data_IF_299147930462
#
_entry.id   IF_299147930462
#
_cell.length_a   1.000
_cell.length_b   1.000
_cell.length_c   1.000
_cell.angle_alpha   90.00
_cell.angle_beta   90.00
_cell.angle_gamma   90.00
#
_symmetry.space_group_name_H-M   'P 1'
#
loop_
_entity.id
_entity.type
_entity.pdbx_description
1 polymer ?
#
# COMPACT_ATOMS: atom_id res chain seq x y z
N UNK A 1 6.63 -58.94 -24.65
CA UNK A 1 6.32 -57.91 -25.23
C UNK A 1 5.60 -57.14 -23.95
N UNK A 2 6.36 -56.02 -23.00
CA UNK A 2 5.95 -54.85 -23.37
C UNK A 2 5.12 -54.55 -23.26
N UNK A 3 3.95 -53.69 -22.33
CA UNK A 3 4.38 -52.22 -21.67
C UNK A 3 3.99 -52.11 -20.59
N UNK A 4 4.34 -51.89 -19.41
CA UNK A 4 4.17 -51.09 -18.25
C UNK A 4 3.54 -49.34 -18.56
N UNK A 5 2.42 -49.48 -19.10
CA UNK A 5 2.13 -47.65 -18.25
C UNK A 5 2.25 -46.87 -16.93
N UNK A 6 3.62 -46.96 -17.10
CA UNK A 6 3.71 -45.34 -15.45
C UNK A 6 3.25 -44.59 -16.16
N UNK A 7 2.21 -43.76 -15.77
CA UNK A 7 1.93 -42.69 -15.52
C UNK A 7 2.52 -42.05 -14.69
N UNK A 8 3.53 -41.69 -14.82
CA UNK A 8 4.08 -40.37 -14.83
C UNK A 8 3.76 -39.11 -14.86
N UNK A 9 2.68 -38.59 -13.61
CA UNK A 9 2.51 -37.64 -13.21
C UNK A 9 3.66 -36.99 -12.62
N UNK A 10 4.37 -36.16 -14.06
CA UNK A 10 5.50 -34.95 -13.08
C UNK A 10 4.46 -33.68 -12.97
N UNK A 11 3.93 -33.70 -11.69
CA UNK A 11 3.84 -32.86 -10.88
C UNK A 11 5.56 -32.23 -10.57
N UNK A 12 5.55 -31.40 -11.97
CA UNK A 12 7.10 -30.64 -11.56
C UNK A 12 6.76 -29.85 -10.06
N UNK A 13 7.38 -30.41 -8.99
CA UNK A 13 7.63 -29.78 -7.58
C UNK A 13 8.12 -28.39 -8.11
N UNK A 14 7.37 -27.13 -8.41
CA UNK A 14 7.43 -26.09 -7.92
C UNK A 14 7.20 -25.90 -6.66
N UNK A 15 8.56 -26.04 -5.54
CA UNK A 15 8.34 -25.59 -4.36
C UNK A 15 7.46 -24.35 -4.30
N UNK A 16 6.28 -24.26 -3.45
CA UNK A 16 5.44 -23.41 -2.80
C UNK A 16 6.59 -22.25 -3.10
N UNK A 17 6.14 -20.71 -3.53
CA UNK A 17 7.00 -19.85 -3.32
C UNK A 17 7.25 -19.27 -1.45
N UNK A 18 6.22 -19.76 -0.57
CA UNK A 18 6.19 -19.87 0.72
C UNK A 18 7.42 -20.97 1.16
N UNK A 19 7.27 -22.37 0.52
CA UNK A 19 8.47 -22.82 1.44
C UNK A 19 10.15 -22.23 0.89
N UNK A 20 10.12 -22.19 -0.26
CA UNK A 20 11.36 -21.27 -0.48
C UNK A 20 11.75 -20.17 0.10
N UNK A 21 10.68 -19.36 0.63
CA UNK A 21 10.82 -18.44 1.79
C UNK A 21 11.30 -18.75 3.03
N UNK A 22 10.53 -19.99 3.46
CA UNK A 22 10.51 -20.40 5.20
C UNK A 22 11.35 -21.50 5.17
N UNK A 23 12.29 -21.93 4.42
CA UNK A 23 13.40 -23.13 4.03
C UNK A 23 14.41 -21.98 4.21
N UNK A 24 14.20 -21.15 3.88
CA UNK A 24 15.96 -20.28 3.53
C UNK A 24 16.41 -20.02 4.62
N UNK A 25 17.62 -20.12 5.48
CA UNK A 25 17.94 -19.98 6.74
C UNK A 25 18.57 -18.47 6.90
N UNK A 26 18.61 -17.70 5.70
CA UNK A 26 18.90 -15.96 5.95
C UNK A 26 17.77 -15.94 5.37
N UNK A 27 16.76 -16.15 5.28
CA UNK A 27 15.19 -15.11 5.74
C UNK A 27 15.19 -14.30 6.85
N UNK A 28 14.74 -13.52 7.16
CA UNK A 28 14.57 -12.80 8.05
C UNK A 28 13.11 -12.78 8.58
N UNK A 29 11.95 -13.20 7.57
CA UNK A 29 10.68 -13.06 7.70
C UNK A 29 10.07 -14.68 7.40
N UNK A 30 8.76 -15.11 7.55
CA UNK A 30 8.08 -16.06 7.48
C UNK A 30 7.12 -15.31 6.52
N UNK A 31 6.73 -16.61 5.39
CA UNK A 31 5.42 -16.41 4.08
C UNK A 31 4.67 -17.48 4.70
N UNK A 32 3.13 -16.79 4.51
CA UNK A 32 2.64 -17.71 4.33
C UNK A 32 1.20 -17.32 3.59
N UNK A 33 0.67 -18.92 2.58
CA UNK A 33 -0.01 -18.90 1.29
C UNK A 33 -1.29 -18.46 2.02
N UNK A 34 -1.87 -17.78 1.27
CA UNK A 34 -3.61 -17.12 1.48
C UNK A 34 -4.11 -18.08 0.61
N UNK A 35 -5.58 -18.17 0.65
CA UNK A 35 -6.53 -18.65 0.22
C UNK A 35 -6.99 -18.18 -0.98
N UNK A 36 -7.07 -18.21 -2.22
CA UNK A 36 -7.17 -17.97 -3.61
C UNK A 36 -8.50 -16.65 -3.45
N UNK A 37 -9.51 -17.16 -2.78
CA UNK A 37 -10.89 -16.20 -2.50
C UNK A 37 -10.30 -15.04 -1.83
N UNK A 38 -9.10 -15.51 -0.86
CA UNK A 38 -8.40 -14.01 -0.46
C UNK A 38 -7.73 -13.12 -1.36
N UNK A 39 -7.06 -14.03 -1.95
CA UNK A 39 -5.69 -13.28 -2.80
C UNK A 39 -5.42 -14.09 -4.44
N UNK A 40 -5.62 -13.46 -5.50
CA UNK A 40 -5.20 -13.86 -6.80
C UNK A 40 -3.70 -13.12 -7.05
N UNK A 41 -2.90 -13.53 -8.00
CA UNK A 41 -1.72 -12.79 -8.67
C UNK A 41 -2.45 -11.28 -9.35
N UNK A 42 -3.85 -11.81 -9.81
CA UNK A 42 -4.31 -10.46 -10.87
C UNK A 42 -4.63 -9.44 -9.50
N UNK A 43 -5.18 -9.48 -8.49
CA UNK A 43 -6.05 -9.09 -7.22
C UNK A 43 -4.51 -8.52 -6.81
N UNK A 44 -3.78 -9.04 -6.58
CA UNK A 44 -1.79 -8.84 -5.86
C UNK A 44 -1.47 -7.39 -7.16
N UNK A 45 -1.41 -7.45 -8.14
CA UNK A 45 -1.20 -6.65 -9.08
C UNK A 45 -1.76 -5.68 -9.02
N UNK A 46 -3.03 -5.82 -9.03
CA UNK A 46 -4.28 -4.91 -8.82
C UNK A 46 -3.68 -3.49 -7.54
N UNK A 47 -3.55 -4.36 -6.65
CA UNK A 47 -3.22 -3.50 -5.33
C UNK A 47 -1.92 -2.25 -5.50
N UNK A 48 -0.85 -2.72 -6.24
CA UNK A 48 -0.01 -2.20 -6.40
C UNK A 48 -0.35 -0.96 -7.47
N UNK A 49 -0.76 -0.14 -7.35
CA UNK A 49 -1.33 1.18 -7.99
C UNK A 49 -0.15 1.83 -8.30
N UNK A 50 1.36 2.15 -7.00
CA UNK A 50 2.12 3.44 -6.75
C UNK A 50 2.68 3.41 -8.67
N UNK A 51 2.93 4.22 -8.80
CA UNK A 51 4.28 4.69 -10.52
C UNK A 51 5.38 5.21 -9.84
N UNK A 52 6.25 4.54 -9.64
CA UNK A 52 7.68 4.85 -9.16
C UNK A 52 8.30 5.87 -10.46
N UNK A 53 8.76 7.44 -10.09
CA UNK A 53 9.27 7.81 -10.82
C UNK A 53 10.13 9.25 -10.17
N UNK A 54 11.63 8.55 -10.68
CA UNK A 54 12.31 9.19 -9.71
C UNK A 54 12.90 9.57 -8.15
N UNK A 55 13.64 10.07 -7.24
CA UNK A 55 14.25 9.74 -6.37
C UNK A 55 13.94 11.80 -6.09
N UNK A 56 13.13 12.15 -5.21
CA UNK A 56 13.65 13.85 -4.94
C UNK A 56 15.43 13.64 -3.69
N UNK A 57 15.82 14.83 -3.86
CA UNK A 57 17.10 15.12 -3.24
C UNK A 57 16.41 15.12 -1.80
N UNK A 58 16.42 13.90 -0.65
CA UNK A 58 16.05 13.81 0.61
C UNK A 58 17.19 15.05 1.14
N UNK A 59 16.60 16.23 2.28
CA UNK A 59 17.38 17.12 2.84
C UNK A 59 18.16 16.58 3.67
N UNK A 60 19.19 16.35 3.60
CA UNK A 60 20.32 15.56 4.96
C UNK A 60 20.02 16.31 6.07
N UNK A 61 19.52 15.77 6.92
CA UNK A 61 19.51 16.34 8.31
C UNK A 61 20.29 15.36 8.78
N UNK A 62 20.58 16.44 10.38
CA UNK A 62 21.80 16.18 10.65
C UNK A 62 20.96 14.70 11.65
N UNK A 63 21.78 13.38 11.80
CA UNK A 63 20.99 12.17 12.37
C UNK A 63 21.79 12.01 14.06
N UNK A 64 22.56 12.33 14.91
CA UNK A 64 23.24 12.66 15.37
C UNK A 64 22.30 12.47 17.00
N UNK A 65 21.15 12.57 17.32
CA UNK A 65 20.44 12.39 17.78
C UNK A 65 18.97 11.83 18.06
N UNK A 66 19.26 10.90 16.65
CA UNK A 66 17.83 10.05 16.39
C UNK A 66 17.89 8.54 17.15
N UNK A 67 16.33 8.26 17.86
CA UNK A 67 16.55 7.23 18.90
C UNK A 67 16.50 5.67 18.00
N UNK A 68 17.35 5.08 18.52
CA UNK A 68 17.56 3.66 17.92
C UNK A 68 15.96 2.97 17.29
N UNK A 69 15.21 3.15 18.17
CA UNK A 69 13.94 2.63 18.15
C UNK A 69 12.73 4.01 18.08
N UNK A 70 12.02 3.95 17.04
CA UNK A 70 10.84 4.68 17.16
C UNK A 70 9.72 4.06 16.29
N UNK A 71 8.72 4.16 17.03
CA UNK A 71 7.13 4.52 16.90
C UNK A 71 6.20 5.32 17.04
N UNK A 72 5.68 6.33 15.61
CA UNK A 72 5.05 7.21 15.75
C UNK A 72 3.76 7.00 16.60
N UNK A 73 2.85 5.66 16.80
CA UNK A 73 1.84 5.18 18.09
C UNK A 73 2.14 5.14 18.96
N UNK A 74 3.62 4.69 19.46
CA UNK A 74 3.62 5.42 20.43
C UNK A 74 4.12 6.82 20.87
N UNK A 75 4.95 7.17 19.97
CA UNK A 75 4.88 9.12 20.29
C UNK A 75 3.60 9.72 20.44
N UNK A 76 2.55 9.69 19.63
CA UNK A 76 1.82 10.61 19.69
C UNK A 76 0.57 9.27 19.38
N UNK A 77 0.17 9.10 20.49
CA UNK A 77 -1.05 8.00 21.19
C UNK A 77 -2.28 8.52 20.74
N UNK A 78 -3.32 8.26 19.74
CA UNK A 78 -4.50 8.54 19.42
C UNK A 78 -4.26 9.36 18.31
N UNK A 79 -3.51 9.37 17.35
CA UNK A 79 -3.38 10.66 16.58
C UNK A 79 -2.69 10.11 15.21
N UNK A 80 -3.19 8.68 15.32
CA UNK A 80 -3.22 7.79 13.81
C UNK A 80 -4.34 7.27 13.97
N UNK A 81 -4.35 7.05 12.08
CA UNK A 81 -5.72 6.14 11.95
C UNK A 81 -5.67 4.83 11.76
N UNK A 82 -6.35 4.00 12.04
CA UNK A 82 -6.44 2.36 12.07
C UNK A 82 -6.03 2.71 10.44
N UNK A 83 -5.76 1.00 10.58
CA UNK A 83 -5.19 0.45 9.02
C UNK A 83 -6.52 0.42 8.21
N UNK A 84 -6.33 1.27 6.98
CA UNK A 84 -7.93 1.09 5.94
C UNK A 84 -7.45 0.09 4.78
N UNK A 85 -8.18 -0.20 3.94
CA UNK A 85 -8.25 -1.06 2.74
C UNK A 85 -8.58 -0.32 1.42
N UNK A 86 -7.89 -0.52 0.31
CA UNK A 86 -8.13 0.16 -0.81
C UNK A 86 -8.79 -0.97 -1.78
N UNK A 87 -9.43 -2.05 -1.25
CA UNK A 87 -10.39 -2.97 -2.05
C UNK A 87 -9.41 -3.47 -3.55
N UNK A 88 -10.00 -3.72 -4.30
CA UNK A 88 -9.29 -3.81 -5.48
C UNK A 88 -8.80 -2.70 -6.48
N UNK A 89 -8.70 -1.32 -5.81
CA UNK A 89 -8.43 -0.26 -6.55
C UNK A 89 -7.24 -0.42 -6.44
N UNK A 90 -6.45 0.81 -7.40
CA UNK A 90 -5.12 0.38 -7.34
C UNK A 90 -4.57 2.06 -7.27
N UNK A 91 -5.38 2.38 -5.90
CA UNK A 91 -5.11 3.78 -5.17
C UNK A 91 -4.42 3.75 -3.78
N UNK A 92 -3.28 2.69 -3.56
CA UNK A 92 -2.58 2.81 -2.56
C UNK A 92 -1.76 4.26 -2.30
N UNK A 93 -1.55 4.84 -3.89
CA UNK A 93 -1.07 6.57 -3.60
C UNK A 93 -1.82 7.23 -3.10
N UNK A 94 -3.29 7.23 -3.48
CA UNK A 94 -3.46 7.90 -3.05
C UNK A 94 -4.15 8.32 -1.63
N UNK A 95 -4.20 6.50 -1.05
CA UNK A 95 -4.41 6.63 0.89
C UNK A 95 -2.92 7.27 1.18
N UNK A 96 -2.03 6.23 0.93
CA UNK A 96 -0.37 6.98 1.64
C UNK A 96 -0.50 8.74 1.96
N UNK A 97 -0.64 9.38 0.51
CA UNK A 97 -0.63 10.59 0.77
C UNK A 97 -1.81 11.37 1.98
N UNK A 98 -3.43 10.67 1.28
CA UNK A 98 -4.48 11.20 2.44
C UNK A 98 -4.17 11.00 3.68
N UNK A 99 -3.95 9.26 4.01
CA UNK A 99 -3.24 9.20 5.80
C UNK A 99 -2.39 10.21 6.25
N UNK A 100 -1.06 10.28 5.76
CA UNK A 100 0.07 11.30 6.07
C UNK A 100 -0.02 12.42 6.17
N UNK A 101 -1.23 12.92 5.42
CA UNK A 101 -1.47 14.59 5.63
C UNK A 101 -2.25 14.59 6.68
N UNK A 102 -3.21 13.37 7.15
CA UNK A 102 -4.19 13.76 8.43
C UNK A 102 -3.62 13.49 9.61
N UNK A 103 -2.82 12.30 9.30
CA UNK A 103 -1.69 12.35 10.55
C UNK A 103 -0.51 13.26 10.90
N UNK A 104 -0.08 13.93 10.05
CA UNK A 104 0.44 15.05 10.00
C UNK A 104 -0.43 16.50 10.95
N UNK A 105 -1.73 16.71 10.33
CA UNK A 105 -2.42 17.59 11.00
C UNK A 105 -2.77 17.47 12.12
N UNK A 106 -2.98 16.09 12.77
CA UNK A 106 -3.57 15.61 13.52
C UNK A 106 -2.39 15.97 14.97
N UNK A 107 -0.99 15.22 14.58
CA UNK A 107 0.09 15.92 15.41
C UNK A 107 0.15 17.28 15.71
N UNK A 108 0.02 18.13 14.58
CA UNK A 108 -0.18 19.34 14.74
C UNK A 108 -0.90 20.36 15.53
N UNK A 109 -2.25 19.12 16.28
CA UNK A 109 -3.35 19.27 17.24
C UNK A 109 -4.30 19.84 15.99
N UNK A 110 -4.44 19.86 14.72
CA UNK A 110 -5.68 19.59 13.77
C UNK A 110 -6.34 18.86 13.52
N UNK A 111 -7.83 18.90 14.11
CA UNK A 111 -8.77 17.88 14.11
C UNK A 111 -9.90 17.83 13.22
N UNK A 112 -9.81 17.50 11.88
CA UNK A 112 -10.50 17.61 10.57
C UNK A 112 -11.07 16.12 10.70
N UNK A 113 -10.68 15.19 11.15
CA UNK A 113 -10.88 13.69 10.39
C UNK A 113 -10.31 13.47 9.61
N UNK A 114 -10.18 11.89 9.42
CA UNK A 114 -9.58 11.45 8.07
C UNK A 114 -10.04 12.19 6.83
N UNK A 115 -8.83 12.36 6.33
CA UNK A 115 -8.77 13.03 4.45
C UNK A 115 -9.35 11.83 3.75
N UNK A 116 -10.13 12.36 2.49
CA UNK A 116 -10.57 11.15 1.74
C UNK A 116 -9.57 11.15 0.84
N UNK A 117 -9.19 9.61 0.39
CA UNK A 117 -8.65 9.02 -0.53
C UNK A 117 -9.25 9.20 -2.28
N UNK A 118 -10.59 9.34 -1.69
CA UNK A 118 -11.67 9.54 -2.79
C UNK A 118 -10.91 10.72 -3.71
N UNK A 119 -11.14 11.62 -2.45
CA UNK A 119 -11.18 13.17 -3.44
C UNK A 119 -9.73 12.90 -4.33
N UNK A 120 -8.59 12.54 -4.01
CA UNK A 120 -7.62 12.35 -4.55
C UNK A 120 -7.88 11.48 -6.34
N UNK A 121 -8.53 10.49 -6.00
CA UNK A 121 -8.55 9.42 -6.89
C UNK A 121 -9.64 9.66 -7.85
N UNK A 122 -10.18 10.94 -7.64
CA UNK A 122 -11.72 11.71 -8.54
C UNK A 122 -10.76 12.46 -9.37
N UNK A 123 -10.42 13.28 -8.22
CA UNK A 123 -9.53 14.74 -8.83
C UNK A 123 -9.07 15.44 -9.24
N UNK A 124 -7.80 14.04 -8.88
CA UNK A 124 -6.48 14.15 -9.49
C UNK A 124 -6.14 13.57 -10.83
N UNK A 125 -6.51 14.56 -11.57
CA UNK A 125 -6.37 14.32 -13.58
C UNK A 125 -5.03 14.20 -13.63
N UNK A 126 -3.98 14.66 -13.04
CA UNK A 126 -2.51 13.47 -13.72
C UNK A 126 -2.74 12.37 -13.07
N UNK A 127 -3.03 11.70 -12.05
CA UNK A 127 -3.28 10.23 -11.86
C UNK A 127 -3.94 9.53 -12.34
N UNK A 128 -4.21 8.37 -12.82
CA UNK A 128 -4.98 7.19 -13.27
C UNK A 128 -6.64 6.50 -12.51
N UNK A 129 -6.74 7.27 -10.83
CA UNK A 129 -7.29 6.91 -10.21
C UNK A 129 -6.99 5.26 -9.75
N UNK A 130 -7.86 4.33 -9.86
CA UNK A 130 -7.59 2.92 -9.77
C UNK A 130 -6.65 2.01 -10.52
N UNK A 131 -6.33 2.77 -11.57
CA UNK A 131 -5.14 2.50 -12.84
C UNK A 131 -3.72 2.63 -12.37
N UNK A 132 -3.49 3.68 -11.20
CA UNK A 132 -2.48 3.38 -10.25
C UNK A 132 -2.14 5.30 -10.34
N UNK A 133 -1.20 5.84 -9.61
CA UNK A 133 -0.64 6.94 -9.75
C UNK A 133 0.70 7.31 -8.82
N UNK A 134 0.97 8.50 -8.82
CA UNK A 134 2.28 8.72 -8.49
C UNK A 134 2.01 10.08 -7.31
N UNK A 135 2.84 9.07 -6.06
CA UNK A 135 2.77 10.09 -4.83
C UNK A 135 3.46 11.65 -5.08
N UNK A 136 4.18 11.89 -6.00
CA UNK A 136 4.75 13.60 -5.98
C UNK A 136 3.34 14.48 -6.18
N UNK A 137 2.68 13.71 -7.47
CA UNK A 137 1.59 14.37 -8.21
C UNK A 137 0.39 14.62 -6.84
N UNK A 138 0.52 13.51 -5.89
CA UNK A 138 -0.66 13.62 -5.07
C UNK A 138 -0.75 14.41 -4.04
N UNK A 139 0.54 14.89 -3.57
CA UNK A 139 1.67 16.02 -2.65
C UNK A 139 1.39 17.20 -3.42
N UNK A 140 1.76 17.33 -4.57
CA UNK A 140 1.62 18.48 -5.39
C UNK A 140 -0.10 19.08 -5.24
N UNK A 141 -1.03 18.42 -5.70
CA UNK A 141 -2.17 18.41 -5.65
C UNK A 141 -2.71 18.97 -4.46
N UNK A 142 -2.63 18.03 -3.50
CA UNK A 142 -2.90 18.08 -1.86
C UNK A 142 -2.41 19.94 -1.62
N UNK A 143 -1.37 20.04 -2.07
CA UNK A 143 -0.70 21.32 -1.29
C UNK A 143 -1.63 22.45 -2.69
N UNK A 144 -1.82 22.19 -3.48
CA UNK A 144 -2.37 23.26 -5.00
C UNK A 144 -3.91 23.70 -4.56
N UNK A 145 -4.61 22.33 -4.06
CA UNK A 145 -6.14 22.52 -4.45
C UNK A 145 -6.91 21.99 -2.72
N UNK A 146 -5.88 21.30 -2.04
CA UNK A 146 -6.35 21.33 -0.86
C UNK A 146 -6.81 19.16 -0.83
N UNK A 147 -7.34 18.53 -0.03
CA UNK A 147 -8.24 17.74 -0.05
C UNK A 147 -9.53 17.74 0.68
N UNK A 148 -10.55 17.41 0.66
CA UNK A 148 -11.53 16.97 1.66
C UNK A 148 -11.55 15.72 2.37
N UNK A 149 -12.49 15.81 3.48
CA UNK A 149 -12.69 15.08 4.40
C UNK A 149 -13.28 13.60 4.18
N UNK A 150 -12.88 12.63 4.44
CA UNK A 150 -13.43 11.36 4.24
C UNK A 150 -14.65 11.36 4.34
N UNK A 151 -15.20 11.90 5.79
CA UNK A 151 -16.87 12.44 6.14
C UNK A 151 -17.38 13.03 4.97
N UNK A 152 -16.63 13.57 3.85
CA UNK A 152 -17.71 14.51 3.08
C UNK A 152 -17.66 13.87 1.74
N UNK A 153 -16.40 13.34 1.50
CA UNK A 153 -16.21 12.31 0.12
C UNK A 153 -15.43 10.81 0.58
N UNK A 154 -16.47 10.12 0.91
CA UNK A 154 -15.88 8.56 1.25
C UNK A 154 -15.60 7.88 0.32
N UNK A 155 -15.07 6.90 0.72
CA UNK A 155 -14.43 5.81 -0.30
C UNK A 155 -15.55 4.90 -0.86
N UNK A 156 -15.30 4.90 -2.40
CA UNK A 156 -16.41 4.06 -2.89
C UNK A 156 -15.77 3.47 -4.44
N UNK A 157 -14.64 3.62 -4.58
CA UNK A 157 -13.52 2.74 -5.54
C UNK A 157 -13.30 1.44 -5.10
N UNK A 158 -13.93 0.87 -3.27
CA UNK A 158 -13.45 -0.39 -3.23
C UNK A 158 -13.85 -1.77 -4.34
N UNK A 159 -14.83 -1.28 -4.76
CA UNK A 159 -15.11 -2.39 -6.08
C UNK A 159 -14.42 -2.98 -7.10
N UNK A 160 -13.46 -1.99 -7.12
CA UNK A 160 -12.76 -1.51 -8.40
C UNK A 160 -13.55 -0.82 -9.93
N UNK A 161 -13.27 -0.39 -10.86
CA UNK A 161 -13.80 -0.15 -12.19
C UNK A 161 -14.21 -1.70 -13.11
#
# INVERSE_FOLDING_TARGET
MKVLFVTLLAAALAHPIVDKINNNPNSTWQAYQYPSDVITLAKARQMCGTEISGGDDIAQLDSNDLPVDFDARERWPGKLLPIHDQGKCGSCWAFAVAETAEHRLSILGCEYGAMSPQDLISCDHHDKGCNGGAEHHSWEWTHTHGITTNACFPYFSQAGF
#
